data_IF_418686982994
#
_entry.id   IF_418686982994
#
_cell.length_a   1.000
_cell.length_b   1.000
_cell.length_c   1.000
_cell.angle_alpha   90.00
_cell.angle_beta   90.00
_cell.angle_gamma   90.00
#
_symmetry.space_group_name_H-M   'P 1'
#
loop_
_entity.id
_entity.type
_entity.pdbx_description
1 polymer ?
#
# COMPACT_ATOMS: atom_id res chain seq x y z
N UNK A 1 30.41 24.95 -55.63
CA UNK A 1 30.62 23.11 -55.33
C UNK A 1 30.49 23.42 -53.61
N UNK A 2 31.49 24.00 -53.09
CA UNK A 2 31.75 23.78 -51.83
C UNK A 2 30.63 23.98 -50.54
N UNK A 3 29.77 24.87 -51.40
CA UNK A 3 28.86 25.72 -50.63
C UNK A 3 27.77 24.54 -50.31
N UNK A 4 27.14 23.82 -51.25
CA UNK A 4 26.45 22.47 -51.02
C UNK A 4 26.80 21.43 -49.78
N UNK A 5 28.19 21.45 -49.82
CA UNK A 5 29.13 20.20 -48.67
C UNK A 5 28.49 21.03 -47.11
N UNK A 6 28.75 22.26 -46.92
CA UNK A 6 28.05 22.52 -45.85
C UNK A 6 26.29 22.85 -45.43
N UNK A 7 25.93 22.69 -46.54
CA UNK A 7 24.93 23.17 -46.19
C UNK A 7 23.88 21.38 -46.05
N UNK A 8 24.83 20.64 -46.61
CA UNK A 8 24.24 18.99 -46.24
C UNK A 8 24.71 18.63 -44.60
N UNK A 9 25.80 18.82 -44.71
CA UNK A 9 26.31 18.88 -42.81
C UNK A 9 25.14 19.65 -41.96
N UNK A 10 25.22 20.40 -42.18
CA UNK A 10 24.41 21.33 -41.07
C UNK A 10 22.88 20.46 -41.15
N UNK A 11 22.04 19.93 -42.14
CA UNK A 11 20.68 19.10 -41.85
C UNK A 11 20.84 17.93 -41.14
N UNK A 12 22.44 17.04 -41.58
CA UNK A 12 22.78 16.21 -40.91
C UNK A 12 22.89 16.42 -39.29
N UNK A 13 23.44 17.26 -38.53
CA UNK A 13 23.72 17.52 -37.46
C UNK A 13 22.12 17.95 -36.77
N UNK A 14 21.21 19.00 -37.00
CA UNK A 14 20.09 18.81 -36.80
C UNK A 14 19.53 17.99 -36.95
N UNK A 15 19.15 16.75 -37.84
CA UNK A 15 18.23 16.22 -37.67
C UNK A 15 18.63 14.80 -36.60
N UNK A 16 19.90 14.76 -36.35
CA UNK A 16 20.32 13.73 -34.95
C UNK A 16 20.25 14.32 -33.68
N UNK A 17 19.70 15.48 -33.32
CA UNK A 17 20.11 16.46 -32.51
C UNK A 17 18.24 16.45 -32.24
N UNK A 18 17.43 16.35 -33.10
CA UNK A 18 16.15 16.00 -32.57
C UNK A 18 15.24 14.97 -32.26
N UNK A 19 16.19 13.84 -32.57
CA UNK A 19 15.67 12.92 -31.78
C UNK A 19 16.29 12.99 -30.25
N UNK A 20 15.18 13.74 -29.56
CA UNK A 20 15.28 13.46 -28.19
C UNK A 20 14.30 12.25 -27.94
N UNK A 21 14.64 11.33 -27.67
CA UNK A 21 14.05 10.32 -26.78
C UNK A 21 13.24 10.42 -25.81
N UNK A 22 12.49 11.54 -25.24
CA UNK A 22 11.99 11.89 -24.54
C UNK A 22 11.19 10.59 -23.68
N UNK A 23 12.29 9.64 -23.22
CA UNK A 23 11.29 8.89 -21.95
C UNK A 23 10.72 9.21 -20.84
N UNK A 24 9.24 9.26 -21.66
CA UNK A 24 8.31 9.57 -20.51
C UNK A 24 8.58 8.00 -19.72
N UNK A 25 9.00 8.13 -18.36
CA UNK A 25 8.51 7.76 -17.75
C UNK A 25 7.54 7.28 -17.28
N UNK A 26 6.71 6.42 -17.06
CA UNK A 26 5.49 6.28 -16.66
C UNK A 26 5.65 6.77 -15.18
N UNK A 27 5.66 7.52 -14.17
CA UNK A 27 6.35 7.10 -12.95
C UNK A 27 4.33 6.79 -12.56
N UNK A 28 4.25 5.70 -12.08
CA UNK A 28 3.50 5.01 -11.73
C UNK A 28 3.83 5.30 -10.00
N UNK A 29 2.37 6.99 -9.66
CA UNK A 29 3.04 7.01 -8.35
C UNK A 29 2.36 6.32 -6.75
N UNK A 30 2.90 5.83 -5.57
CA UNK A 30 2.60 5.39 -4.62
C UNK A 30 1.26 6.03 -4.05
N UNK A 31 0.02 5.31 -3.78
CA UNK A 31 -1.05 6.38 -3.14
C UNK A 31 -1.30 5.87 -1.94
N UNK A 32 -1.19 6.44 -1.09
CA UNK A 32 -1.96 6.50 0.50
C UNK A 32 -2.90 6.56 0.55
N UNK A 33 -3.98 6.26 1.46
CA UNK A 33 -5.32 6.29 2.25
C UNK A 33 -5.28 5.91 3.41
N UNK A 34 -6.24 7.13 4.34
CA UNK A 34 -6.15 7.11 5.44
C UNK A 34 -7.69 6.18 5.92
N UNK A 35 -8.22 4.98 6.20
CA UNK A 35 -9.54 4.41 6.90
C UNK A 35 -9.60 4.69 8.51
N UNK A 36 -11.01 4.74 8.91
CA UNK A 36 -10.97 4.78 10.38
C UNK A 36 -11.61 3.59 10.79
N UNK A 37 -10.78 2.27 11.34
CA UNK A 37 -11.66 1.41 11.63
C UNK A 37 -12.57 1.84 13.06
N UNK A 38 -13.78 1.16 13.12
CA UNK A 38 -14.58 1.59 14.50
C UNK A 38 -14.46 0.06 15.53
N UNK A 39 -14.25 0.32 16.41
CA UNK A 39 -14.45 -0.86 17.31
C UNK A 39 -15.61 -1.61 17.36
N UNK A 40 -16.62 -1.69 16.68
CA UNK A 40 -17.96 -2.44 16.16
C UNK A 40 -17.78 -3.21 15.12
N UNK A 41 -16.08 -2.66 13.91
CA UNK A 41 -16.54 -2.99 12.84
C UNK A 41 -15.33 -4.68 12.96
N UNK A 42 -14.95 -4.40 13.89
CA UNK A 42 -14.50 -6.29 14.19
C UNK A 42 -15.54 -7.32 14.77
N UNK A 43 -15.34 -8.02 13.62
CA UNK A 43 -16.00 -9.19 13.74
C UNK A 43 -15.44 -10.74 13.92
N UNK A 44 -16.05 -11.57 14.91
CA UNK A 44 -15.27 -12.83 15.54
C UNK A 44 -15.21 -13.36 14.42
N UNK A 45 -13.84 -14.51 14.59
CA UNK A 45 -13.65 -15.45 13.52
C UNK A 45 -14.07 -16.35 13.74
N UNK A 46 -14.68 -17.40 12.68
CA UNK A 46 -15.04 -18.51 12.58
C UNK A 46 -14.70 -19.82 13.62
N UNK A 47 -13.27 -20.02 13.43
CA UNK A 47 -12.52 -20.91 14.49
C UNK A 47 -12.69 -20.51 16.24
N UNK A 48 -13.97 -21.03 16.31
CA UNK A 48 -14.40 -20.49 17.78
C UNK A 48 -14.09 -19.12 18.42
N UNK A 49 -14.14 -18.63 17.63
CA UNK A 49 -14.06 -17.02 17.88
C UNK A 49 -12.79 -16.64 18.65
N UNK A 50 -11.33 -17.48 18.10
CA UNK A 50 -10.15 -17.24 18.58
C UNK A 50 -9.38 -16.23 18.34
N UNK A 51 -10.07 -15.23 17.48
CA UNK A 51 -9.26 -14.11 16.60
C UNK A 51 -10.58 -13.37 16.14
N UNK A 52 -10.08 -12.25 16.39
CA UNK A 52 -10.92 -10.94 15.40
C UNK A 52 -10.69 -10.73 14.20
N UNK A 53 -11.39 -10.06 13.35
CA UNK A 53 -11.22 -9.92 12.14
C UNK A 53 -11.75 -8.60 11.55
N UNK A 54 -11.62 -7.72 11.01
CA UNK A 54 -12.05 -6.35 9.82
C UNK A 54 -11.59 -6.34 8.70
N UNK A 55 -12.53 -5.97 8.06
CA UNK A 55 -12.20 -5.78 6.57
C UNK A 55 -12.19 -3.74 5.77
N UNK A 56 -11.51 -4.00 5.74
CA UNK A 56 -11.44 -2.28 5.34
C UNK A 56 -11.07 -2.01 3.61
N UNK A 57 -12.54 -2.00 2.78
CA UNK A 57 -12.59 -1.53 1.73
C UNK A 57 -12.31 -0.45 1.27
N UNK A 58 -12.03 -0.83 -0.15
CA UNK A 58 -11.91 0.55 -1.20
C UNK A 58 -11.34 0.25 -2.53
N UNK A 59 -12.25 0.74 -3.53
CA UNK A 59 -12.14 0.35 -5.04
C UNK A 59 -10.75 0.45 -5.27
N UNK A 60 -9.87 1.55 -4.69
CA UNK A 60 -8.83 1.56 -4.86
C UNK A 60 -7.67 0.43 -5.01
N UNK A 61 -7.72 -0.39 -3.99
CA UNK A 61 -7.19 -1.84 -4.00
C UNK A 61 -7.82 -2.33 -4.69
N UNK A 62 -6.43 -3.25 -5.85
CA UNK A 62 -6.75 -3.86 -6.52
C UNK A 62 -6.78 -3.43 -8.18
N UNK A 63 -6.91 -2.08 -8.05
CA UNK A 63 -7.02 -1.18 -9.29
C UNK A 63 -5.45 -0.47 -9.55
N UNK A 64 -4.84 -0.75 -9.21
CA UNK A 64 -3.65 -0.76 -9.56
C UNK A 64 -2.72 -2.07 -9.62
N UNK A 65 -2.19 -2.34 -10.73
CA UNK A 65 -1.28 -4.03 -10.67
C UNK A 65 -0.45 -4.01 -8.95
N UNK A 66 -0.98 -3.99 -7.85
CA UNK A 66 -0.47 -3.70 -6.85
C UNK A 66 0.86 -4.84 -6.43
N UNK A 67 2.20 -4.57 -6.42
CA UNK A 67 2.74 -5.49 -5.86
C UNK A 67 3.04 -5.66 -5.05
N UNK A 68 2.48 -4.37 -3.96
CA UNK A 68 2.71 -4.59 -2.59
C UNK A 68 1.37 -3.29 -1.85
N UNK A 69 1.39 -3.61 -0.71
CA UNK A 69 0.57 -3.35 -0.03
C UNK A 69 0.90 -2.68 1.36
N UNK A 70 1.73 -1.54 1.71
CA UNK A 70 2.07 -1.81 3.35
C UNK A 70 0.71 -1.53 4.37
N UNK A 71 -0.09 -1.86 5.03
CA UNK A 71 -0.61 -1.05 6.30
C UNK A 71 0.10 -0.75 7.57
N UNK A 72 -0.95 0.29 8.10
CA UNK A 72 -0.17 0.98 9.67
C UNK A 72 -0.99 1.08 9.86
N UNK A 73 -1.05 0.97 11.75
CA UNK A 73 -1.84 1.76 12.31
C UNK A 73 -1.78 2.86 13.22
N UNK A 74 -2.27 4.08 13.45
CA UNK A 74 -1.55 5.10 14.32
C UNK A 74 -1.43 4.33 15.98
N UNK A 75 -0.38 5.21 15.86
CA UNK A 75 -0.16 5.32 17.89
C UNK A 75 -1.24 5.89 18.34
N UNK A 76 -2.03 5.40 19.36
CA UNK A 76 -3.13 5.61 20.33
C UNK A 76 -2.54 7.18 21.26
N UNK A 77 -1.53 7.10 21.29
CA UNK A 77 -0.69 8.37 22.30
C UNK A 77 0.27 8.87 21.69
N UNK A 78 0.82 8.68 20.14
CA UNK A 78 2.30 9.23 19.91
C UNK A 78 1.56 9.30 18.56
N UNK A 79 1.74 10.76 17.76
CA UNK A 79 1.54 11.43 16.32
C UNK A 79 2.31 10.20 15.03
N UNK A 80 2.76 9.15 15.96
CA UNK A 80 3.13 8.10 14.62
C UNK A 80 2.31 6.96 14.37
N UNK A 81 2.40 5.91 12.94
CA UNK A 81 1.85 5.00 12.35
C UNK A 81 3.12 3.55 12.99
N UNK A 82 2.84 2.55 13.54
CA UNK A 82 3.26 1.40 13.56
C UNK A 82 2.94 0.43 11.75
N UNK A 83 3.86 -0.14 11.53
CA UNK A 83 3.53 -0.12 10.53
C UNK A 83 3.41 -2.26 11.25
N UNK A 84 2.02 -2.88 9.90
CA UNK A 84 1.80 -4.43 10.63
C UNK A 84 2.98 -5.15 9.89
N UNK A 85 3.07 -6.49 10.46
CA UNK A 85 2.19 -6.74 11.71
C UNK A 85 3.30 -6.27 12.65
N UNK A 86 2.70 -6.28 13.86
CA UNK A 86 3.30 -5.55 15.33
C UNK A 86 2.40 -6.49 16.40
N UNK A 87 2.94 -6.35 17.29
CA UNK A 87 2.48 -6.90 18.91
C UNK A 87 2.05 -5.63 19.60
N UNK A 88 1.00 -5.69 20.49
CA UNK A 88 0.46 -4.53 21.88
C UNK A 88 0.09 -5.73 22.63
N UNK A 89 1.10 -5.33 23.62
CA UNK A 89 0.74 -6.59 24.82
C UNK A 89 0.73 -7.54 24.79
N UNK A 90 -0.42 -8.39 25.13
CA UNK A 90 -0.87 -9.90 24.53
C UNK A 90 -1.20 -10.06 23.46
N UNK A 91 -2.04 -9.00 22.45
CA UNK A 91 -2.43 -9.19 21.06
C UNK A 91 -1.47 -9.04 19.75
N UNK A 92 -1.39 -9.40 18.93
CA UNK A 92 -0.76 -9.31 17.68
C UNK A 92 -1.82 -9.12 16.31
N UNK A 93 -1.27 -7.69 15.71
CA UNK A 93 -1.89 -7.28 14.23
C UNK A 93 -1.24 -8.17 13.20
N UNK A 94 -1.63 -8.63 12.06
CA UNK A 94 -1.26 -9.12 11.12
C UNK A 94 -2.38 -8.52 10.11
N UNK A 95 -1.93 -9.14 8.64
CA UNK A 95 -2.91 -8.58 7.53
C UNK A 95 -2.98 -9.47 6.55
N UNK A 96 -3.95 -9.58 5.63
CA UNK A 96 -3.82 -10.04 4.30
C UNK A 96 -4.52 -9.34 3.36
N UNK A 97 -3.90 -9.35 2.11
CA UNK A 97 -4.75 -8.36 0.97
C UNK A 97 -5.81 -9.00 0.11
N UNK A 98 -6.69 -8.69 -0.61
CA UNK A 98 -7.50 -9.24 -1.54
C UNK A 98 -8.33 -8.70 -2.66
N UNK A 99 -8.83 -8.59 -3.67
CA UNK A 99 -9.48 -7.55 -4.48
C UNK A 99 -10.61 -6.75 -3.23
N UNK A 100 -10.07 -5.35 -3.87
CA UNK A 100 -11.06 -4.17 -3.13
C UNK A 100 -11.18 -4.66 -1.30
N UNK A 101 -10.12 -4.93 -0.77
CA UNK A 101 -10.01 -5.21 0.63
C UNK A 101 -8.90 -5.91 1.07
N UNK A 102 -8.27 -4.73 2.36
CA UNK A 102 -7.70 -6.09 3.31
C UNK A 102 -8.33 -6.02 4.73
N UNK A 103 -7.77 -7.44 4.45
CA UNK A 103 -8.07 -7.85 5.94
C UNK A 103 -7.58 -8.10 6.90
N UNK A 104 -7.23 -6.90 8.30
CA UNK A 104 -6.74 -7.34 9.34
C UNK A 104 -7.62 -8.10 10.32
N UNK A 105 -6.39 -9.13 10.89
CA UNK A 105 -6.14 -9.89 11.73
C UNK A 105 -6.07 -9.30 13.59
N UNK A 106 -6.58 -9.48 13.95
CA UNK A 106 -6.24 -9.80 15.79
C UNK A 106 -6.24 -10.77 16.34
N UNK A 107 -5.49 -11.12 16.93
CA UNK A 107 -4.97 -12.83 17.38
C UNK A 107 -3.79 -12.24 18.86
N UNK A 108 -4.61 -13.33 19.84
CA UNK A 108 -3.66 -13.79 21.05
C UNK A 108 -2.31 -14.26 20.75
N UNK A 109 -1.07 -13.55 20.71
CA UNK A 109 0.05 -13.89 20.49
C UNK A 109 0.50 -14.85 21.17
N UNK A 110 0.21 -15.18 23.02
CA UNK A 110 0.57 -16.06 23.80
C UNK A 110 0.36 -17.13 23.97
N UNK A 111 -1.02 -17.31 23.48
CA UNK A 111 -2.01 -18.01 23.90
C UNK A 111 -3.09 -18.72 22.59
N UNK A 112 -3.14 -19.41 21.76
CA UNK A 112 -3.74 -19.05 20.11
C UNK A 112 -5.54 -19.65 21.02
N UNK A 113 -5.50 -20.08 22.45
CA UNK A 113 -7.17 -21.07 22.55
C UNK A 113 -7.61 -19.53 23.44
N UNK A 114 -6.86 -18.31 23.69
CA UNK A 114 -7.53 -16.81 24.31
C UNK A 114 -8.11 -16.35 23.44
N UNK A 115 -9.25 -15.49 23.36
CA UNK A 115 -9.43 -14.50 23.03
C UNK A 115 -8.70 -13.44 22.80
N UNK A 116 -8.49 -12.45 21.96
CA UNK A 116 -7.55 -11.25 22.24
C UNK A 116 -8.13 -10.15 22.73
N UNK A 117 -7.88 -9.13 22.98
CA UNK A 117 -8.44 -8.04 23.59
C UNK A 117 -9.47 -7.04 22.56
N UNK A 118 -10.77 -7.11 22.45
CA UNK A 118 -10.92 -6.39 21.31
C UNK A 118 -10.29 -4.87 21.47
N UNK A 119 -10.26 -3.94 20.54
CA UNK A 119 -9.86 -3.15 20.40
C UNK A 119 -11.61 -1.63 20.90
N UNK A 120 -11.19 -0.82 21.94
CA UNK A 120 -12.44 -0.14 22.29
C UNK A 120 -12.46 1.37 22.00
N UNK A 121 -11.55 2.09 21.42
CA UNK A 121 -11.26 3.00 20.34
C UNK A 121 -11.10 2.73 19.01
N UNK A 122 -11.58 4.00 18.00
CA UNK A 122 -11.14 3.79 16.87
C UNK A 122 -9.85 3.70 16.55
N UNK A 123 -9.30 3.18 15.36
CA UNK A 123 -7.87 2.86 15.19
C UNK A 123 -7.65 3.72 13.77
N UNK A 124 -6.81 4.66 13.22
CA UNK A 124 -6.59 5.31 12.08
C UNK A 124 -5.61 4.07 11.26
N UNK A 125 -6.40 3.35 10.23
CA UNK A 125 -5.17 2.71 9.38
C UNK A 125 -4.85 3.61 8.35
N UNK A 126 -3.43 4.05 8.28
CA UNK A 126 -2.33 4.32 7.11
C UNK A 126 -2.18 3.39 5.93
N UNK A 127 -2.90 3.42 4.56
CA UNK A 127 -2.68 2.32 3.54
C UNK A 127 -2.15 2.96 2.43
N UNK A 128 -0.67 2.44 2.37
CA UNK A 128 0.37 2.90 0.85
C UNK A 128 -0.10 1.75 0.10
N UNK A 129 -0.46 2.16 -1.09
CA UNK A 129 -0.61 0.81 -2.49
C UNK A 129 0.82 1.35 -2.91
N UNK A 130 2.01 0.57 -3.07
CA UNK A 130 2.88 0.70 -3.75
C UNK A 130 3.12 0.07 -5.02
N UNK A 131 3.14 0.93 -6.33
CA UNK A 131 2.94 0.97 -7.46
C UNK A 131 4.31 0.09 -8.05
N UNK A 132 4.45 -1.43 -8.71
CA UNK A 132 5.24 -1.36 -9.48
C UNK A 132 5.44 -2.16 -10.71
N UNK A 133 6.30 -2.24 -11.01
CA UNK A 133 6.56 -2.06 -13.01
C UNK A 133 6.99 -3.58 -12.32
N UNK A 134 6.81 -4.46 -13.28
CA UNK A 134 7.42 -5.73 -12.97
C UNK A 134 8.51 -5.64 -14.91
N UNK A 135 9.51 -6.20 -14.79
CA UNK A 135 10.42 -6.21 -15.90
C UNK A 135 9.98 -7.02 -17.17
#
# INVERSE_FOLDING_TARGET
MKKFTILMLCIVTLGLASCKKDTIVQNTPNITLYKTIQPNQWQTGTDNGLYYYVDITDSRIEQYEDDGIILSFARFNDDGYDALPFNYGVDSYSYSSFPSRIRVYLQNNNNRNVQPTRPTASITARIVLVASSSD
#
